data_IF_382238030224
#
_entry.id   IF_382238030224
#
_cell.length_a   1.000
_cell.length_b   1.000
_cell.length_c   1.000
_cell.angle_alpha   90.00
_cell.angle_beta   90.00
_cell.angle_gamma   90.00
#
_symmetry.space_group_name_H-M   'P 1'
#
loop_
_entity.id
_entity.type
_entity.pdbx_description
1 polymer ?
#
# COMPACT_ATOMS: atom_id res chain seq x y z
N UNK A 1 -47.46 -31.13 -27.00
CA UNK A 1 -46.41 -31.67 -27.52
C UNK A 1 -45.38 -31.00 -27.60
N UNK A 2 -44.77 -31.10 -26.50
CA UNK A 2 -43.17 -30.67 -26.40
C UNK A 2 -42.94 -29.68 -24.97
N UNK A 3 -42.67 -30.81 -23.69
CA UNK A 3 -42.67 -30.55 -22.61
C UNK A 3 -41.15 -30.74 -22.43
N UNK A 4 -40.22 -29.74 -22.46
CA UNK A 4 -39.05 -29.62 -22.58
C UNK A 4 -38.65 -29.52 -20.50
N UNK A 5 -38.46 -30.44 -20.01
CA UNK A 5 -38.26 -30.47 -18.85
C UNK A 5 -36.98 -29.94 -18.54
N UNK A 6 -36.63 -29.35 -18.03
CA UNK A 6 -35.07 -28.89 -17.98
C UNK A 6 -34.78 -29.32 -16.20
N UNK A 7 -34.15 -30.59 -16.04
CA UNK A 7 -34.04 -30.46 -14.51
C UNK A 7 -32.82 -29.57 -14.52
N UNK A 8 -33.06 -29.02 -12.92
CA UNK A 8 -32.29 -28.17 -11.90
C UNK A 8 -31.14 -29.45 -11.67
N UNK A 9 -30.08 -29.25 -11.14
CA UNK A 9 -29.17 -29.82 -10.63
C UNK A 9 -29.13 -28.87 -9.38
N UNK A 10 -29.06 -29.32 -8.07
CA UNK A 10 -28.85 -28.71 -7.08
C UNK A 10 -27.18 -28.48 -7.03
N UNK A 11 -27.06 -27.31 -6.88
CA UNK A 11 -25.76 -26.57 -6.42
C UNK A 11 -25.58 -26.62 -5.12
N UNK A 12 -24.57 -27.93 -4.93
CA UNK A 12 -23.78 -28.14 -3.11
C UNK A 12 -23.37 -26.43 -2.88
N UNK A 13 -23.68 -26.21 -2.08
CA UNK A 13 -22.99 -25.11 -1.00
C UNK A 13 -21.59 -25.98 -0.22
N UNK A 14 -20.12 -25.11 -0.77
CA UNK A 14 -19.13 -25.77 0.59
C UNK A 14 -19.27 -24.84 1.54
N UNK A 15 -19.55 -25.43 2.33
CA UNK A 15 -19.43 -24.55 4.23
C UNK A 15 -17.99 -25.18 3.92
N UNK A 16 -17.11 -24.09 3.97
CA UNK A 16 -15.99 -24.23 4.76
C UNK A 16 -15.44 -22.73 5.01
N UNK A 17 -15.88 -22.50 6.20
CA UNK A 17 -15.69 -21.64 7.33
C UNK A 17 -14.29 -22.07 8.00
N UNK A 18 -12.87 -21.20 7.27
CA UNK A 18 -11.74 -21.75 8.20
C UNK A 18 -11.76 -20.07 8.63
N UNK A 19 -11.81 -19.70 9.67
CA UNK A 19 -11.07 -19.19 10.19
C UNK A 19 -9.58 -18.60 10.05
N UNK A 20 -9.28 -17.25 9.61
CA UNK A 20 -7.68 -16.74 9.86
C UNK A 20 -7.27 -16.73 10.79
N UNK A 21 -6.26 -17.86 10.64
CA UNK A 21 -5.21 -17.42 12.02
C UNK A 21 -4.75 -16.13 12.52
N UNK A 22 -5.02 -15.81 13.76
CA UNK A 22 -4.77 -14.93 14.31
C UNK A 22 -3.03 -14.75 14.31
N UNK A 23 -3.00 -13.46 13.34
CA UNK A 23 -2.08 -13.27 12.83
C UNK A 23 -1.08 -12.08 14.29
N UNK A 24 0.32 -12.06 14.29
CA UNK A 24 1.16 -11.71 15.68
C UNK A 24 0.70 -10.37 15.29
N UNK A 25 0.07 -10.18 16.27
CA UNK A 25 0.51 -8.50 17.42
C UNK A 25 1.59 -7.90 16.71
N UNK A 26 1.48 -6.72 15.65
CA UNK A 26 2.97 -6.34 15.15
C UNK A 26 3.13 -5.42 16.11
N UNK A 27 4.60 -5.86 16.57
CA UNK A 27 5.23 -5.06 17.42
C UNK A 27 5.25 -3.20 16.99
N UNK A 28 5.30 -2.16 17.40
CA UNK A 28 5.51 -0.64 16.69
C UNK A 28 6.84 -1.18 17.93
N UNK A 29 7.29 -0.43 16.40
CA UNK A 29 9.24 -0.31 16.66
C UNK A 29 9.06 0.83 18.05
N UNK A 30 9.20 0.37 19.21
CA UNK A 30 9.42 1.38 20.47
C UNK A 30 10.67 1.97 20.13
N UNK A 31 10.18 3.86 19.56
CA UNK A 31 10.79 4.79 19.72
C UNK A 31 12.41 4.75 20.71
N UNK A 32 13.25 4.31 20.43
CA UNK A 32 14.58 4.66 21.51
C UNK A 32 14.60 5.61 22.18
N UNK A 33 13.95 5.45 23.35
CA UNK A 33 14.75 6.38 24.53
C UNK A 33 15.86 6.95 24.10
N UNK A 34 16.58 8.19 24.04
CA UNK A 34 17.53 9.13 24.25
C UNK A 34 18.05 8.54 25.04
N UNK A 35 18.70 7.44 25.68
CA UNK A 35 19.73 7.10 25.98
C UNK A 35 20.83 8.09 26.04
N UNK A 36 21.48 9.09 26.51
CA UNK A 36 22.14 9.74 26.41
C UNK A 36 23.97 9.06 27.07
N UNK A 37 24.12 8.28 26.13
CA UNK A 37 25.85 7.15 26.01
C UNK A 37 26.43 8.76 25.82
N UNK A 38 27.50 9.06 27.01
CA UNK A 38 28.28 9.78 26.97
C UNK A 38 29.16 8.92 25.74
N UNK A 39 29.89 9.29 24.60
CA UNK A 39 30.70 8.90 23.99
C UNK A 39 31.79 9.81 24.35
N UNK A 40 32.61 9.55 25.31
CA UNK A 40 33.81 9.60 25.48
C UNK A 40 34.93 8.89 24.06
N UNK A 41 34.74 9.39 23.07
CA UNK A 41 35.90 8.83 22.06
C UNK A 41 36.81 8.87 22.50
N UNK A 42 37.59 8.21 22.52
CA UNK A 42 39.05 7.88 22.71
C UNK A 42 39.73 8.57 21.37
N UNK A 43 39.74 9.78 21.24
CA UNK A 43 40.35 10.65 20.17
C UNK A 43 42.08 10.05 20.18
N UNK A 44 42.41 8.71 20.02
CA UNK A 44 43.61 8.53 19.56
C UNK A 44 43.86 9.47 18.28
N UNK A 45 44.12 11.09 18.79
CA UNK A 45 45.12 11.27 18.13
C UNK A 45 46.22 10.24 18.42
N UNK A 46 46.64 9.48 17.49
CA UNK A 46 47.64 9.22 16.74
C UNK A 46 48.19 10.63 16.85
N UNK A 47 48.98 11.62 17.98
CA UNK A 47 50.18 12.39 17.46
C UNK A 47 50.93 11.76 16.55
N UNK A 48 51.35 12.39 15.45
CA UNK A 48 52.45 12.56 14.97
C UNK A 48 53.54 12.95 15.80
N UNK A 49 53.59 12.53 17.10
CA UNK A 49 55.18 12.56 17.06
C UNK A 49 55.75 12.27 16.24
N UNK A 50 56.43 13.38 15.02
CA UNK A 50 57.37 13.19 14.67
C UNK A 50 58.14 12.58 16.00
N UNK A 51 58.74 11.41 15.68
CA UNK A 51 60.06 10.67 16.12
C UNK A 51 60.80 11.76 15.78
N UNK A 52 61.21 12.64 16.77
CA UNK A 52 62.29 13.76 16.37
C UNK A 52 63.29 12.79 15.85
N UNK A 53 63.63 12.85 14.78
CA UNK A 53 64.99 12.53 14.17
C UNK A 53 65.96 12.03 14.95
N UNK A 54 66.36 10.88 15.24
CA UNK A 54 66.88 10.27 16.13
C UNK A 54 67.87 10.79 16.24
N UNK A 55 68.39 11.64 16.70
CA UNK A 55 69.64 12.38 16.85
C UNK A 55 70.73 11.02 16.52
N UNK A 56 71.79 11.62 15.05
CA UNK A 56 72.90 10.18 14.59
C UNK A 56 73.58 10.09 16.18
N UNK A 57 73.88 8.91 16.33
CA UNK A 57 74.90 8.91 17.76
C UNK A 57 75.97 9.68 17.26
N UNK A 58 76.36 10.63 18.09
CA UNK A 58 77.39 11.86 18.11
C UNK A 58 79.04 10.51 17.94
N UNK A 59 79.69 10.84 17.15
CA UNK A 59 81.26 10.23 17.22
C UNK A 59 82.08 10.92 18.05
N UNK A 60 82.84 10.51 19.19
CA UNK A 60 83.35 10.84 20.07
C UNK A 60 84.74 9.65 20.41
N UNK A 61 85.38 9.72 20.63
CA UNK A 61 86.85 8.61 20.42
C UNK A 61 87.21 7.87 21.73
N UNK A 62 87.39 7.19 21.61
CA UNK A 62 88.65 6.21 22.52
C UNK A 62 89.07 4.77 22.12
N UNK A 63 90.10 5.01 21.10
CA UNK A 63 90.89 3.60 20.54
C UNK A 63 91.33 2.98 21.47
N UNK A 64 90.48 1.76 21.98
CA UNK A 64 91.14 0.81 22.88
C UNK A 64 90.73 -0.16 21.64
N UNK A 65 92.19 -0.81 21.61
CA UNK A 65 92.13 -1.80 20.45
C UNK A 65 91.65 -3.15 20.86
N UNK A 66 90.27 -3.74 19.84
CA UNK A 66 89.41 -4.47 20.00
C UNK A 66 90.28 -5.92 20.29
N UNK A 67 90.01 -6.81 21.73
CA UNK A 67 90.42 -8.30 21.93
C UNK A 67 89.89 -8.63 20.63
N UNK A 68 90.62 -9.77 20.47
CA UNK A 68 90.45 -11.05 19.37
C UNK A 68 88.84 -11.84 19.71
N UNK A 69 88.40 -11.81 21.09
CA UNK A 69 87.20 -12.05 21.29
C UNK A 69 86.22 -11.40 21.29
N UNK A 70 85.84 -10.37 21.33
CA UNK A 70 85.13 -9.35 20.74
C UNK A 70 84.58 -9.56 19.31
N UNK A 71 85.68 -9.42 18.16
CA UNK A 71 85.01 -10.23 17.04
C UNK A 71 84.25 -11.21 16.81
N UNK A 72 84.27 -12.02 17.59
CA UNK A 72 83.16 -13.37 17.45
C UNK A 72 82.10 -12.96 17.47
N UNK A 73 81.62 -12.52 18.90
CA UNK A 73 80.20 -11.77 19.16
C UNK A 73 79.80 -10.76 18.21
N UNK A 74 80.28 -10.08 17.58
CA UNK A 74 80.11 -8.52 16.99
C UNK A 74 79.31 -9.69 15.77
N UNK A 75 80.15 -10.49 15.21
CA UNK A 75 79.51 -11.09 13.59
C UNK A 75 78.55 -11.59 13.79
N UNK A 76 78.42 -12.62 14.94
CA UNK A 76 77.09 -13.31 15.53
C UNK A 76 75.83 -11.81 15.73
N UNK A 77 76.29 -11.46 16.24
CA UNK A 77 74.92 -10.07 16.38
C UNK A 77 74.77 -9.58 15.52
N UNK A 78 75.66 -9.10 14.45
CA UNK A 78 75.24 -8.33 12.86
C UNK A 78 74.44 -9.72 12.03
N UNK A 79 74.96 -10.86 11.86
CA UNK A 79 74.30 -12.41 11.46
C UNK A 79 72.76 -12.07 12.01
N UNK A 80 72.71 -11.74 13.34
CA UNK A 80 71.11 -12.21 14.19
C UNK A 80 70.29 -10.60 13.42
N UNK A 81 70.73 -9.12 13.47
CA UNK A 81 70.43 -8.35 12.92
C UNK A 81 70.13 -8.21 11.16
N UNK A 82 70.78 -8.98 10.66
CA UNK A 82 70.83 -9.13 8.94
C UNK A 82 69.67 -10.19 8.98
N UNK A 83 69.40 -11.26 9.28
CA UNK A 83 68.51 -12.36 9.57
C UNK A 83 67.29 -11.49 10.13
N UNK A 84 67.27 -10.67 11.13
CA UNK A 84 65.58 -10.04 11.47
C UNK A 84 65.36 -8.99 10.44
N UNK A 85 66.09 -8.46 9.82
CA UNK A 85 65.76 -7.36 8.16
C UNK A 85 65.40 -8.22 7.50
N UNK A 86 65.83 -9.26 6.92
CA UNK A 86 65.86 -10.16 5.91
C UNK A 86 64.11 -10.68 6.11
N UNK A 87 63.93 -10.73 7.47
CA UNK A 87 62.73 -11.45 7.78
C UNK A 87 61.45 -10.50 7.99
N UNK A 88 61.87 -9.17 8.22
CA UNK A 88 60.67 -8.26 7.99
C UNK A 88 60.51 -7.73 6.42
N UNK A 89 61.04 -8.04 5.58
CA UNK A 89 61.19 -7.96 4.33
C UNK A 89 60.09 -8.61 3.76
N UNK A 90 60.70 -9.77 3.88
CA UNK A 90 59.57 -11.47 3.38
C UNK A 90 58.50 -11.39 4.14
N UNK A 91 58.59 -11.01 5.14
CA UNK A 91 57.31 -11.57 6.05
C UNK A 91 56.27 -10.15 6.10
N UNK A 92 55.25 -10.67 6.59
CA UNK A 92 54.09 -9.64 6.99
C UNK A 92 53.29 -9.84 5.79
N UNK A 93 53.18 -10.49 4.80
CA UNK A 93 52.70 -10.42 3.71
C UNK A 93 51.51 -11.79 3.60
N UNK A 94 50.00 -10.59 3.60
CA UNK A 94 48.63 -11.84 3.72
C UNK A 94 47.88 -11.49 2.56
N UNK A 95 47.66 -12.46 1.93
CA UNK A 95 47.57 -12.32 0.59
C UNK A 95 47.83 -11.69 -0.66
N UNK A 96 49.16 -11.55 -0.22
CA UNK A 96 49.88 -10.56 -1.23
C UNK A 96 50.13 -9.02 -0.84
N UNK A 97 49.04 -8.57 0.46
CA UNK A 97 49.13 -7.41 1.02
C UNK A 97 50.19 -7.22 2.22
N UNK A 98 50.71 -6.38 2.56
CA UNK A 98 51.38 -6.09 3.52
C UNK A 98 50.45 -5.53 4.42
N UNK A 99 50.47 -6.38 6.28
CA UNK A 99 50.14 -6.45 7.48
C UNK A 99 50.65 -4.89 7.94
N UNK A 100 50.55 -3.88 8.03
CA UNK A 100 51.65 -2.90 8.36
C UNK A 100 51.21 -2.75 10.15
N UNK A 101 50.45 -2.85 10.53
CA UNK A 101 50.63 -3.17 11.88
C UNK A 101 51.78 -3.98 12.42
N UNK A 102 51.98 -5.55 12.06
CA UNK A 102 52.65 -6.71 12.78
C UNK A 102 54.21 -6.06 12.15
N UNK A 103 53.96 -5.89 10.88
CA UNK A 103 55.39 -4.89 10.05
C UNK A 103 56.13 -3.80 11.17
N UNK A 104 55.06 -3.14 11.55
CA UNK A 104 55.86 -1.83 11.96
C UNK A 104 55.90 -2.27 13.39
N UNK A 105 55.27 -2.99 13.88
CA UNK A 105 55.60 -4.30 15.47
C UNK A 105 57.45 -4.98 15.50
N UNK A 106 56.98 -5.28 13.69
CA UNK A 106 58.63 -6.16 13.78
C UNK A 106 59.64 -5.43 13.84
N UNK A 107 59.44 -4.17 12.88
CA UNK A 107 60.32 -2.84 12.53
C UNK A 107 60.77 -2.28 14.15
N UNK A 108 59.71 -2.43 15.00
CA UNK A 108 60.24 -1.73 16.41
C UNK A 108 61.26 -2.49 17.22
N UNK A 109 61.12 -3.72 17.48
CA UNK A 109 62.06 -5.13 17.57
C UNK A 109 63.08 -4.89 17.40
N UNK A 110 63.69 -4.63 15.65
CA UNK A 110 64.43 -4.51 15.24
C UNK A 110 65.53 -3.59 15.57
N UNK A 111 64.95 -2.30 15.89
CA UNK A 111 65.27 -0.97 16.41
C UNK A 111 65.77 -1.47 18.17
N UNK A 112 64.79 -2.06 18.51
CA UNK A 112 65.52 -2.72 20.01
C UNK A 112 66.75 -3.32 20.25
N UNK A 113 67.19 -3.89 18.92
CA UNK A 113 68.15 -5.08 18.45
C UNK A 113 69.28 -4.23 18.53
N UNK A 114 69.18 -3.17 17.81
CA UNK A 114 70.67 -2.27 17.35
C UNK A 114 71.06 -1.37 18.72
N UNK A 115 70.06 -1.70 19.85
CA UNK A 115 70.15 -0.79 20.45
C UNK A 115 70.87 -1.82 21.79
N UNK A 116 70.38 -2.86 22.05
CA UNK A 116 70.59 -4.49 23.14
C UNK A 116 72.04 -4.83 22.69
N UNK A 117 72.47 -5.21 21.29
CA UNK A 117 73.43 -5.96 20.56
C UNK A 117 74.47 -4.92 20.33
N UNK A 118 75.66 -4.98 21.93
CA UNK A 118 77.15 -4.64 21.36
C UNK A 118 78.48 -5.63 21.71
N UNK A 119 79.23 -5.35 21.55
CA UNK A 119 79.85 -4.25 19.86
C UNK A 119 79.53 -5.02 19.11
N UNK A 120 79.15 -3.80 17.96
CA UNK A 120 79.02 -4.06 16.77
C UNK A 120 79.81 -2.91 15.75
N UNK A 121 80.87 -3.82 14.63
CA UNK A 121 81.32 -2.88 14.14
C UNK A 121 80.88 -1.83 13.43
N UNK A 122 81.42 -0.35 13.47
CA UNK A 122 80.30 0.56 12.91
C UNK A 122 80.03 1.08 11.09
N UNK A 123 80.59 0.57 10.25
CA UNK A 123 80.29 0.39 9.18
C UNK A 123 79.45 -0.67 8.59
N UNK A 124 79.23 -1.89 9.29
CA UNK A 124 78.53 -2.92 9.02
C UNK A 124 77.23 -2.02 9.26
N UNK A 125 76.88 -2.24 10.94
CA UNK A 125 75.86 -1.62 11.65
C UNK A 125 75.08 -0.28 10.47
N UNK A 126 76.53 0.89 10.00
CA UNK A 126 75.54 1.62 9.54
C UNK A 126 75.09 1.18 8.14
N UNK A 127 75.44 -0.01 7.65
CA UNK A 127 74.61 -0.41 6.23
C UNK A 127 73.66 -0.83 6.76
N UNK A 128 73.71 -1.99 7.20
CA UNK A 128 72.25 -2.45 8.16
C UNK A 128 71.10 -1.51 8.58
N UNK A 129 71.72 -0.43 8.97
CA UNK A 129 70.86 0.64 9.64
C UNK A 129 70.16 1.47 8.15
N UNK A 130 70.89 1.48 6.83
CA UNK A 130 70.57 2.30 5.76
C UNK A 130 69.57 1.34 5.27
N UNK A 131 69.97 -0.56 5.08
CA UNK A 131 69.06 -1.01 4.33
C UNK A 131 67.68 -1.15 5.60
N UNK A 132 67.89 -0.85 6.91
CA UNK A 132 66.39 -1.38 7.15
C UNK A 132 65.53 0.15 7.48
N UNK A 133 66.47 1.31 7.40
CA UNK A 133 65.67 2.69 6.97
C UNK A 133 64.96 2.70 5.73
N UNK A 134 65.71 2.51 4.97
CA UNK A 134 65.14 2.19 3.22
C UNK A 134 64.14 1.25 3.46
N UNK A 135 63.86 0.52 4.03
CA UNK A 135 62.67 -0.95 4.03
C UNK A 135 61.71 -0.15 4.83
N UNK A 136 62.05 0.41 5.85
CA UNK A 136 60.28 1.16 6.75
C UNK A 136 59.99 2.15 5.76
N UNK A 137 61.22 3.31 5.25
CA UNK A 137 60.70 4.27 4.51
C UNK A 137 59.63 3.76 3.24
N UNK A 138 60.24 2.75 2.24
CA UNK A 138 59.19 2.13 1.30
C UNK A 138 58.05 1.63 1.87
N UNK A 139 58.09 0.71 3.12
CA UNK A 139 57.10 0.36 3.16
C UNK A 139 56.16 1.71 3.95
N UNK A 140 56.06 2.70 4.51
CA UNK A 140 55.33 4.22 4.66
C UNK A 140 54.83 4.32 3.24
N UNK A 141 55.78 4.55 2.39
CA UNK A 141 55.53 5.36 1.14
C UNK A 141 53.98 4.18 0.31
N UNK A 142 53.91 3.14 0.53
CA UNK A 142 53.29 1.95 0.28
C UNK A 142 52.20 2.31 1.13
N UNK A 143 52.35 2.29 2.33
CA UNK A 143 50.90 2.20 3.09
C UNK A 143 50.47 3.46 2.89
N UNK A 144 50.92 4.85 2.79
CA UNK A 144 50.19 6.32 2.12
C UNK A 144 49.89 6.01 0.82
N UNK A 145 50.50 5.01 -0.09
CA UNK A 145 49.61 5.25 -1.52
C UNK A 145 48.25 4.14 -1.38
N UNK A 146 48.16 3.34 -0.43
CA UNK A 146 47.27 2.48 -0.44
C UNK A 146 46.04 3.11 0.38
N UNK A 147 46.78 4.01 1.18
CA UNK A 147 45.63 5.00 2.01
C UNK A 147 44.96 5.83 1.56
N UNK A 148 46.06 6.60 0.32
CA UNK A 148 45.34 7.39 -1.06
C UNK A 148 44.03 6.90 -1.88
N UNK A 149 44.68 5.51 -2.40
CA UNK A 149 43.78 4.65 -3.10
C UNK A 149 42.74 3.66 -2.43
N UNK A 150 42.37 3.99 -1.33
CA UNK A 150 41.37 3.73 -0.32
C UNK A 150 40.21 4.88 -0.44
N UNK A 151 41.34 6.10 -0.35
CA UNK A 151 40.24 7.25 -0.21
C UNK A 151 39.51 7.70 -1.62
N UNK A 152 40.54 7.54 -2.34
CA UNK A 152 39.27 7.40 -3.87
C UNK A 152 38.86 6.97 -4.22
N UNK A 153 38.74 5.94 -3.82
CA UNK A 153 37.79 3.85 -4.15
C UNK A 153 36.50 4.77 -3.13
N UNK A 154 36.73 5.14 -1.68
CA UNK A 154 35.80 6.01 -0.81
C UNK A 154 34.86 6.42 -1.39
N UNK A 155 35.45 7.80 -1.77
CA UNK A 155 34.87 9.00 -2.63
C UNK A 155 33.86 8.03 -3.83
N UNK A 156 34.56 7.40 -4.71
CA UNK A 156 33.74 7.42 -5.66
C UNK A 156 32.68 6.12 -5.39
N UNK A 157 32.66 5.50 -4.31
CA UNK A 157 31.50 4.43 -3.90
C UNK A 157 30.66 5.83 -3.35
N UNK A 158 31.46 6.67 -2.65
CA UNK A 158 29.97 7.45 -1.77
C UNK A 158 29.51 8.46 -3.01
N UNK A 159 30.35 8.85 -4.13
CA UNK A 159 29.63 10.07 -5.15
C UNK A 159 28.47 8.98 -6.09
N UNK A 160 28.51 8.02 -5.92
CA UNK A 160 27.61 7.25 -6.24
C UNK A 160 26.36 6.91 -5.51
N UNK A 161 26.46 6.20 -4.38
CA UNK A 161 25.32 6.18 -3.41
C UNK A 161 24.83 7.78 -3.05
N UNK A 162 25.27 8.99 -2.98
CA UNK A 162 24.90 10.41 -2.87
C UNK A 162 23.89 10.52 -4.35
N UNK A 163 24.64 10.25 -5.63
CA UNK A 163 24.09 10.65 -6.35
C UNK A 163 22.78 9.66 -6.57
N UNK A 164 22.21 8.43 -6.20
CA UNK A 164 21.01 7.61 -5.97
C UNK A 164 20.49 8.30 -5.10
N UNK A 165 20.74 8.72 -3.78
CA UNK A 165 19.95 9.27 -2.52
C UNK A 165 19.71 10.84 -3.02
N UNK A 166 20.29 11.63 -4.17
CA UNK A 166 19.80 12.78 -4.25
C UNK A 166 18.37 12.40 -5.58
N UNK A 167 18.63 11.08 -6.55
CA UNK A 167 17.43 10.95 -7.13
C UNK A 167 16.41 10.58 -6.66
N UNK A 168 16.27 9.95 -5.51
CA UNK A 168 15.44 9.56 -4.62
C UNK A 168 15.26 10.98 -3.75
N UNK A 169 15.70 11.82 -3.24
CA UNK A 169 15.29 13.01 -2.76
C UNK A 169 14.09 13.75 -3.93
N UNK A 170 14.65 13.75 -5.08
CA UNK A 170 13.84 14.59 -6.27
C UNK A 170 12.37 13.57 -6.65
N UNK A 171 12.55 12.48 -6.80
CA UNK A 171 11.35 11.70 -7.13
C UNK A 171 10.43 11.49 -5.48
N UNK A 172 11.19 11.54 -4.19
CA UNK A 172 9.95 11.64 -3.31
C UNK A 172 8.63 12.49 -3.46
N UNK A 173 8.87 13.52 -3.51
CA UNK A 173 7.82 15.00 -3.72
C UNK A 173 6.57 14.50 -4.82
N UNK A 174 6.71 13.71 -5.82
CA UNK A 174 6.25 13.00 -6.99
C UNK A 174 5.63 11.65 -6.83
N UNK A 175 5.76 11.12 -5.49
CA UNK A 175 5.12 9.78 -5.49
C UNK A 175 3.43 10.28 -4.97
N UNK A 176 2.43 9.98 -5.26
CA UNK A 176 0.99 10.20 -5.44
C UNK A 176 0.21 9.02 -5.13
N UNK A 177 0.72 8.02 -5.37
CA UNK A 177 0.23 6.60 -5.26
C UNK A 177 1.12 5.54 -4.25
N UNK A 178 0.42 4.81 -3.84
CA UNK A 178 1.25 3.75 -2.91
C UNK A 178 2.12 2.68 -3.98
N UNK A 179 2.06 2.40 -4.81
CA UNK A 179 2.97 1.80 -5.81
C UNK A 179 4.62 2.58 -6.08
N UNK A 180 4.29 4.33 -5.68
CA UNK A 180 5.55 4.61 -5.93
C UNK A 180 6.37 4.91 -4.88
N UNK A 181 5.38 4.87 -3.48
CA UNK A 181 6.21 4.73 -2.66
C UNK A 181 6.37 3.59 -1.76
N UNK A 182 5.98 2.18 -2.86
CA UNK A 182 7.02 1.13 -2.31
C UNK A 182 8.45 1.05 -3.52
N UNK A 183 8.09 1.67 -4.60
CA UNK A 183 9.38 1.95 -5.45
C UNK A 183 10.57 2.20 -4.60
N UNK A 184 9.51 3.53 -3.75
CA UNK A 184 11.00 4.58 -3.29
C UNK A 184 11.57 3.70 -2.22
N UNK A 185 10.31 2.86 -1.15
CA UNK A 185 10.91 2.24 -0.05
C UNK A 185 12.44 0.85 -0.34
N UNK A 186 11.63 0.04 -1.63
CA UNK A 186 12.41 -0.77 -2.22
C UNK A 186 14.02 0.04 -2.72
N UNK A 187 14.26 0.88 -3.28
CA UNK A 187 15.23 1.57 -3.57
C UNK A 187 16.39 2.31 -2.02
N UNK A 188 15.14 3.04 -1.50
CA UNK A 188 16.35 3.22 -0.04
C UNK A 188 16.82 2.00 0.45
N UNK A 189 15.95 0.85 0.82
CA UNK A 189 16.67 -0.61 1.42
C UNK A 189 17.79 -1.26 0.20
N UNK A 190 17.41 -1.05 -0.88
CA UNK A 190 18.59 -1.54 -2.10
C UNK A 190 20.04 -0.50 -1.73
N UNK A 191 19.99 0.53 -1.58
CA UNK A 191 20.91 1.78 -0.78
C UNK A 191 21.38 1.12 0.21
N UNK A 192 20.84 1.13 1.25
CA UNK A 192 20.73 0.67 2.44
C UNK A 192 21.56 -0.54 2.37
N UNK A 193 21.62 -1.84 2.13
CA UNK A 193 21.70 -3.20 1.55
C UNK A 193 23.55 -2.92 1.27
N UNK A 194 23.75 -1.75 -0.16
CA UNK A 194 25.20 -1.65 -0.88
C UNK A 194 26.02 -0.83 0.32
N UNK A 195 25.15 0.16 0.94
CA UNK A 195 26.18 0.48 2.65
C UNK A 195 26.43 -0.14 3.25
N UNK A 196 26.00 -1.21 3.51
CA UNK A 196 26.35 -1.95 5.03
C UNK A 196 27.57 -3.36 4.51
N UNK A 197 27.01 -3.54 2.31
CA UNK A 197 28.22 -4.80 2.42
C UNK A 197 29.37 -3.86 1.91
N UNK A 198 29.63 -2.93 2.03
CA UNK A 198 31.24 -2.48 1.49
C UNK A 198 32.12 -2.69 2.75
N UNK A 199 31.90 -3.05 3.95
CA UNK A 199 32.87 -3.26 5.35
C UNK A 199 33.94 -3.75 4.67
N UNK A 200 34.26 -5.07 4.19
CA UNK A 200 34.78 -6.07 3.77
C UNK A 200 35.35 -6.15 2.31
N UNK A 201 34.85 -4.93 1.82
CA UNK A 201 35.17 -4.83 0.18
C UNK A 201 36.29 -3.87 -0.10
N UNK A 202 37.23 -4.29 -1.41
CA UNK A 202 38.39 -3.43 -1.45
C UNK A 202 37.07 -2.07 -1.86
N UNK A 203 37.46 -0.71 -1.31
CA UNK A 203 36.86 0.56 -1.58
C UNK A 203 35.80 0.40 -0.18
N UNK A 204 36.07 0.07 0.80
CA UNK A 204 35.09 0.39 1.69
C UNK A 204 35.43 1.97 2.21
N UNK A 205 33.98 2.54 2.63
CA UNK A 205 33.88 3.48 3.07
C UNK A 205 34.44 4.11 4.26
N UNK A 206 35.53 5.43 4.14
CA UNK A 206 36.44 5.58 5.40
C UNK A 206 35.10 6.11 6.05
N UNK A 207 35.41 5.99 7.57
CA UNK A 207 34.49 6.33 8.69
C UNK A 207 34.07 7.76 8.59
N UNK A 208 34.43 8.50 7.57
CA UNK A 208 33.76 10.24 7.31
C UNK A 208 33.04 9.77 6.31
N UNK A 209 32.99 9.69 5.27
CA UNK A 209 32.20 9.17 4.33
C UNK A 209 31.15 8.77 4.65
N UNK A 210 30.89 7.03 5.60
CA UNK A 210 29.98 6.66 5.41
C UNK A 210 29.13 7.47 6.75
N UNK A 211 29.40 8.35 7.56
CA UNK A 211 28.80 9.28 8.49
C UNK A 211 28.35 10.05 7.71
N UNK A 212 28.91 11.08 6.30
CA UNK A 212 28.21 11.82 5.45
C UNK A 212 27.17 10.84 4.91
N UNK A 213 27.46 9.91 4.52
CA UNK A 213 25.90 9.57 3.42
C UNK A 213 25.09 8.83 4.82
N UNK A 214 25.08 8.40 5.67
CA UNK A 214 24.35 7.87 6.84
C UNK A 214 23.19 9.30 7.14
N UNK A 215 24.38 10.81 7.23
CA UNK A 215 23.15 11.37 7.45
C UNK A 215 22.48 11.89 5.94
N UNK A 216 22.83 11.96 4.92
CA UNK A 216 22.20 11.83 3.91
C UNK A 216 20.85 10.70 3.77
N UNK A 217 20.97 9.63 4.01
CA UNK A 217 20.02 8.48 4.07
C UNK A 217 18.78 8.71 4.72
N UNK A 218 19.30 9.31 5.82
CA UNK A 218 18.74 10.19 7.31
C UNK A 218 17.62 10.67 6.84
N UNK A 219 18.25 11.75 6.26
CA UNK A 219 17.05 13.32 5.35
C UNK A 219 16.57 13.21 4.68
N UNK A 220 17.01 11.77 3.73
CA UNK A 220 16.08 11.75 2.67
C UNK A 220 14.84 10.28 2.59
N UNK A 221 15.51 9.77 3.92
CA UNK A 221 14.22 8.64 4.44
C UNK A 221 13.15 9.56 5.05
N UNK A 222 13.37 10.40 5.96
CA UNK A 222 12.54 11.70 6.76
C UNK A 222 11.85 12.31 5.69
N UNK A 223 12.60 12.94 4.85
CA UNK A 223 11.50 13.73 3.58
C UNK A 223 10.48 12.81 2.81
N UNK A 224 10.98 11.78 2.60
CA UNK A 224 10.09 10.92 1.68
C UNK A 224 8.87 10.43 2.94
N UNK A 225 9.08 10.26 4.04
CA UNK A 225 7.90 9.81 5.26
C UNK A 225 6.89 11.04 5.50
N UNK A 226 7.93 12.39 5.57
CA UNK A 226 6.70 13.43 5.47
C UNK A 226 6.04 13.58 4.52
N UNK A 227 6.57 13.88 3.39
CA UNK A 227 5.33 13.45 2.08
C UNK A 227 4.52 12.33 2.34
N UNK A 228 4.80 11.08 2.57
CA UNK A 228 3.89 10.22 2.30
C UNK A 228 2.86 10.07 3.68
N UNK A 229 3.15 10.84 4.61
CA UNK A 229 2.23 11.66 5.81
C UNK A 229 1.50 12.31 5.27
N UNK A 230 1.76 13.59 4.65
CA UNK A 230 1.23 14.32 4.01
C UNK A 230 -0.14 13.63 3.17
N UNK A 231 0.19 13.01 2.34
CA UNK A 231 -0.34 12.37 1.33
C UNK A 231 -1.87 11.63 2.08
N UNK A 232 -1.07 10.50 2.96
CA UNK A 232 -2.31 10.05 3.35
C UNK A 232 -3.40 10.80 4.36
N UNK A 233 -2.79 12.07 5.00
CA UNK A 233 -3.77 13.25 5.17
C UNK A 233 -4.59 13.53 4.42
N UNK A 234 -4.34 14.27 3.72
CA UNK A 234 -5.07 14.43 2.06
C UNK A 234 -5.87 13.38 1.89
N UNK A 235 -5.25 12.31 1.63
CA UNK A 235 -6.50 11.16 0.69
C UNK A 235 -7.58 10.90 1.65
N UNK A 236 -7.03 10.84 3.02
CA UNK A 236 -8.50 10.60 4.24
C UNK A 236 -9.19 11.98 4.39
N UNK A 237 -8.74 12.63 4.35
CA UNK A 237 -9.52 14.04 3.97
C UNK A 237 -10.67 13.80 3.11
N UNK A 238 -10.20 13.89 1.65
CA UNK A 238 -10.50 13.48 0.48
C UNK A 238 -12.02 12.17 0.67
N UNK A 239 -11.27 11.23 1.71
CA UNK A 239 -12.10 10.07 1.74
C UNK A 239 -13.50 10.02 2.45
N UNK A 240 -13.41 11.06 4.05
CA UNK A 240 -14.39 11.80 4.80
C UNK A 240 -15.47 12.77 3.81
N UNK A 241 -15.02 13.75 2.91
CA UNK A 241 -15.63 14.06 1.93
C UNK A 241 -16.41 13.13 1.16
N UNK A 242 -16.14 11.70 0.67
CA UNK A 242 -16.75 10.87 0.02
C UNK A 242 -17.34 9.86 0.92
N UNK A 243 -17.15 10.11 2.45
CA UNK A 243 -18.19 8.80 3.32
C UNK A 243 -19.06 10.27 3.52
N UNK A 244 -19.11 11.27 3.89
CA UNK A 244 -20.20 12.15 4.27
C UNK A 244 -21.07 12.61 3.25
N UNK A 245 -20.57 12.72 1.39
CA UNK A 245 -21.56 12.50 0.69
C UNK A 245 -22.34 11.04 0.65
N UNK A 246 -21.59 9.62 0.93
CA UNK A 246 -22.74 8.63 0.67
C UNK A 246 -23.81 8.74 1.77
N UNK A 247 -23.16 9.25 2.76
CA UNK A 247 -24.04 8.91 3.95
C UNK A 247 -25.53 10.03 4.12
N UNK A 248 -25.45 11.52 3.19
CA UNK A 248 -26.55 12.27 2.95
C UNK A 248 -27.04 11.34 1.94
N UNK A 249 -26.40 10.97 1.19
CA UNK A 249 -27.38 9.97 -0.51
C UNK A 249 -28.24 9.14 0.26
N UNK A 250 -27.60 8.39 0.93
CA UNK A 250 -28.29 6.90 1.48
C UNK A 250 -29.60 7.70 2.56
N UNK A 251 -29.43 8.58 3.66
CA UNK A 251 -30.44 9.05 4.67
C UNK A 251 -31.54 10.07 3.48
N UNK A 252 -30.96 11.20 3.11
CA UNK A 252 -32.03 12.04 2.38
C UNK A 252 -32.17 11.75 0.25
N UNK A 253 -31.17 11.35 0.33
CA UNK A 253 -30.72 11.36 -1.46
C UNK A 253 -31.36 10.24 -2.13
N UNK A 254 -31.41 9.87 -3.11
CA UNK A 254 -32.00 8.66 -4.02
C UNK A 254 -30.71 7.35 -3.49
N UNK A 255 -31.44 6.31 -2.91
CA UNK A 255 -30.39 5.27 -2.59
C UNK A 255 -29.78 4.51 -3.87
N UNK A 256 -30.58 4.69 -4.98
CA UNK A 256 -29.44 3.89 -6.36
C UNK A 256 -28.11 4.52 -6.56
N UNK A 257 -28.59 5.79 -6.53
CA UNK A 257 -27.14 6.96 -6.75
C UNK A 257 -26.05 6.95 -5.79
N UNK A 258 -26.66 6.13 -4.25
CA UNK A 258 -25.65 6.22 -3.05
C UNK A 258 -24.49 4.76 -3.85
N UNK A 259 -25.45 4.05 -3.98
CA UNK A 259 -25.07 2.40 -4.71
C UNK A 259 -23.97 2.18 -5.75
N UNK A 260 -24.27 3.10 -6.81
CA UNK A 260 -23.27 3.96 -8.22
C UNK A 260 -21.99 4.79 -7.59
N UNK A 261 -22.43 5.39 -6.60
CA UNK A 261 -20.79 6.18 -5.51
C UNK A 261 -20.07 5.23 -5.08
N UNK A 262 -20.66 4.55 -4.13
CA UNK A 262 -19.88 3.25 -3.65
C UNK A 262 -19.11 2.69 -4.40
N UNK A 263 -20.05 1.75 -5.44
CA UNK A 263 -18.87 1.57 -6.77
C UNK A 263 -17.97 2.14 -7.15
N UNK A 264 -17.65 3.43 -7.56
CA UNK A 264 -17.07 4.34 -8.18
C UNK A 264 -15.64 4.57 -7.22
N UNK A 265 -16.09 4.47 -5.49
CA UNK A 265 -15.03 4.90 -4.68
C UNK A 265 -14.03 3.31 -4.33
N UNK A 266 -14.72 2.89 -4.48
CA UNK A 266 -14.06 1.07 -3.91
C UNK A 266 -12.57 1.16 -4.58
N UNK A 267 -12.26 1.18 -6.06
CA UNK A 267 -11.23 0.89 -6.73
C UNK A 267 -10.13 2.40 -6.32
N UNK A 268 -10.68 3.87 -6.16
CA UNK A 268 -10.36 4.71 -5.76
C UNK A 268 -9.12 4.28 -4.06
N UNK A 269 -10.10 4.03 -2.97
CA UNK A 269 -9.93 3.55 -1.60
C UNK A 269 -8.62 2.28 -1.78
N UNK A 270 -8.66 1.43 -2.93
CA UNK A 270 -7.72 0.71 -2.92
C UNK A 270 -6.33 0.75 -3.37
N UNK A 271 -6.36 2.24 -4.44
CA UNK A 271 -5.51 2.66 -5.03
C UNK A 271 -4.74 3.63 -4.38
N UNK A 272 -5.62 4.40 -3.23
CA UNK A 272 -5.38 5.39 -2.49
C UNK A 272 -3.92 5.48 -1.60
N UNK A 273 -3.04 5.83 -1.25
CA UNK A 273 -1.63 5.73 -0.01
C UNK A 273 -2.97 6.34 1.18
N UNK A 274 -2.94 4.96 2.02
CA UNK A 274 -4.01 5.15 3.24
C UNK A 274 -3.61 4.53 4.27
N UNK A 275 -3.63 4.81 5.57
CA UNK A 275 -2.99 4.30 6.98
C UNK A 275 -3.89 2.64 6.83
N UNK A 276 -4.12 1.52 7.72
CA UNK A 276 -4.75 0.37 7.31
C UNK A 276 -6.34 1.06 8.47
N UNK A 277 -5.71 1.47 9.11
CA UNK A 277 -7.03 2.58 10.31
C UNK A 277 -7.72 3.35 9.40
N UNK A 278 -7.18 4.04 8.46
CA UNK A 278 -7.74 4.97 7.96
C UNK A 278 -8.58 4.59 6.53
N UNK A 279 -8.39 3.17 6.26
CA UNK A 279 -9.01 2.41 5.03
C UNK A 279 -10.12 2.13 6.00
N UNK A 280 -9.90 1.08 6.92
CA UNK A 280 -10.70 0.33 7.51
C UNK A 280 -12.05 0.87 7.83
N UNK A 281 -11.77 2.11 8.33
CA UNK A 281 -12.53 3.73 8.91
C UNK A 281 -13.18 3.89 7.59
N UNK A 282 -13.05 4.35 6.44
CA UNK A 282 -13.78 4.54 5.27
C UNK A 282 -14.48 3.55 5.18
N UNK A 283 -13.95 1.52 4.89
CA UNK A 283 -14.70 0.70 4.85
C UNK A 283 -15.83 0.88 5.29
N UNK A 284 -16.23 0.93 6.54
CA UNK A 284 -17.14 0.77 7.53
C UNK A 284 -18.01 1.78 7.23
N UNK A 285 -17.84 3.09 7.23
CA UNK A 285 -18.80 3.88 6.51
C UNK A 285 -19.42 3.98 5.46
N UNK A 286 -18.71 3.62 4.59
CA UNK A 286 -19.64 3.26 3.23
C UNK A 286 -19.94 1.60 3.69
N UNK A 287 -19.37 0.54 3.74
CA UNK A 287 -20.58 -0.11 3.92
C UNK A 287 -21.85 0.56 4.99
N UNK A 288 -21.95 0.77 6.09
CA UNK A 288 -23.20 1.27 6.84
C UNK A 288 -23.72 2.27 5.90
N UNK A 289 -23.49 3.26 4.51
CA UNK A 289 -24.11 3.95 3.95
C UNK A 289 -24.69 2.98 3.24
N UNK A 290 -24.41 2.21 2.62
CA UNK A 290 -24.55 1.03 1.40
C UNK A 290 -25.74 0.12 2.43
N UNK A 291 -25.94 -0.08 3.37
CA UNK A 291 -26.66 -0.78 4.12
C UNK A 291 -28.38 -0.34 4.40
N UNK A 292 -27.47 1.18 4.49
CA UNK A 292 -28.75 2.07 5.00
C UNK A 292 -29.51 2.32 3.42
N UNK A 293 -29.01 2.42 2.40
CA UNK A 293 -29.15 2.80 1.34
C UNK A 293 -30.11 1.40 0.86
N UNK A 294 -29.61 0.19 1.30
CA UNK A 294 -30.61 -1.13 0.89
C UNK A 294 -32.09 -1.05 1.43
N UNK A 295 -31.85 -0.86 3.07
CA UNK A 295 -33.01 -0.86 3.42
C UNK A 295 -34.10 0.06 2.86
N UNK A 296 -33.91 1.26 2.41
CA UNK A 296 -34.66 2.27 2.05
C UNK A 296 -35.50 1.72 0.31
N UNK A 297 -34.45 1.12 0.04
CA UNK A 297 -34.97 0.57 -1.06
C UNK A 297 -35.87 -0.53 -0.99
N UNK A 298 -35.68 -1.38 -0.09
CA UNK A 298 -36.48 -2.54 0.41
C UNK A 298 -37.58 -2.07 1.06
N UNK A 299 -37.56 -0.78 1.75
CA UNK A 299 -39.07 -0.37 2.67
C UNK A 299 -39.77 0.49 1.13
N UNK A 300 -39.28 1.05 0.05
CA UNK A 300 -40.02 1.32 -0.98
C UNK A 300 -40.65 0.42 -1.56
N UNK A 301 -39.65 -0.55 -2.41
CA UNK A 301 -40.39 -2.32 -2.69
C UNK A 301 -41.34 -2.54 -1.78
N UNK A 302 -41.55 -2.49 -0.56
CA UNK A 302 -42.33 -2.87 -0.39
C UNK A 302 -43.42 -2.06 0.05
N UNK A 303 -43.16 -1.09 0.80
CA UNK A 303 -44.39 -0.15 0.18
C UNK A 303 -45.16 -0.01 -1.41
N UNK A 304 -44.69 -0.06 -2.33
CA UNK A 304 -44.86 -0.13 -3.98
C UNK A 304 -45.83 -1.90 -3.62
N UNK A 305 -45.29 -2.83 -3.32
CA UNK A 305 -46.25 -3.66 -3.62
C UNK A 305 -47.16 -3.92 -2.42
N UNK A 306 -47.30 -3.14 -0.91
CA UNK A 306 -48.91 -2.95 -0.34
C UNK A 306 -49.60 -1.86 -1.66
N UNK A 307 -49.40 -0.80 -1.62
CA UNK A 307 -50.14 0.02 -2.70
C UNK A 307 -50.49 -0.94 -3.82
N UNK A 308 -49.78 -1.65 -4.47
CA UNK A 308 -50.65 -2.54 -5.30
C UNK A 308 -51.80 -3.53 -5.02
N UNK A 309 -51.75 -4.18 -3.71
CA UNK A 309 -52.04 -5.09 -3.58
C UNK A 309 -53.51 -4.43 -2.72
N UNK A 310 -53.14 -3.10 -2.00
CA UNK A 310 -54.33 -2.22 -1.81
C UNK A 310 -55.73 -2.27 -2.85
N UNK A 311 -54.50 -1.29 -4.24
CA UNK A 311 -55.32 -1.17 -5.07
C UNK A 311 -56.00 -2.23 -5.96
N UNK A 312 -55.49 -3.05 -5.86
CA UNK A 312 -55.75 -4.82 -6.57
C UNK A 312 -57.25 -5.15 -5.34
N UNK A 313 -57.50 -4.94 -4.50
CA UNK A 313 -58.48 -5.36 -4.09
C UNK A 313 -59.55 -4.29 -3.85
N UNK A 314 -59.16 -3.03 -3.89
CA UNK A 314 -60.42 -2.35 -3.94
C UNK A 314 -60.60 -2.08 -5.50
N UNK A 315 -59.82 -2.43 -6.79
CA UNK A 315 -60.44 -2.50 -7.90
C UNK A 315 -61.39 -4.08 -8.38
N UNK A 316 -60.74 -5.24 -6.99
CA UNK A 316 -62.04 -6.27 -6.91
C UNK A 316 -62.92 -6.10 -6.74
N UNK A 317 -63.08 -5.78 -5.18
CA UNK A 317 -64.40 -4.84 -4.74
C UNK A 317 -65.31 -4.22 -5.50
N UNK A 318 -64.70 -3.22 -6.15
CA UNK A 318 -65.37 -2.23 -7.43
C UNK A 318 -66.02 -3.40 -8.64
N UNK A 319 -65.20 -3.98 -9.04
CA UNK A 319 -65.39 -5.47 -10.27
C UNK A 319 -67.05 -6.01 -9.92
N UNK A 320 -66.68 -6.58 -8.96
CA UNK A 320 -67.56 -7.04 -8.09
C UNK A 320 -69.30 -6.20 -7.85
N UNK A 321 -69.39 -5.18 -7.30
CA UNK A 321 -70.21 -4.14 -7.23
C UNK A 321 -71.06 -3.80 -9.16
N UNK A 322 -70.08 -3.93 -9.86
CA UNK A 322 -70.51 -3.24 -11.33
C UNK A 322 -71.15 -5.07 -11.77
N UNK A 323 -70.44 -5.87 -11.63
CA UNK A 323 -71.00 -6.94 -12.05
C UNK A 323 -72.17 -7.35 -11.38
N UNK A 324 -72.19 -7.31 -10.44
CA UNK A 324 -73.82 -6.81 -9.38
C UNK A 324 -74.86 -5.71 -9.80
N UNK A 325 -74.35 -4.73 -10.38
CA UNK A 325 -74.87 -3.96 -11.04
C UNK A 325 -75.27 -4.22 -12.50
N UNK A 326 -74.42 -4.62 -13.00
CA UNK A 326 -74.72 -4.99 -14.60
C UNK A 326 -75.88 -5.96 -14.54
N UNK A 327 -75.82 -7.57 -13.57
CA UNK A 327 -76.94 -8.38 -13.31
C UNK A 327 -78.60 -7.34 -12.94
N UNK A 328 -78.37 -6.50 -12.55
CA UNK A 328 -79.56 -5.96 -12.04
C UNK A 328 -80.12 -5.09 -12.69
N UNK A 329 -78.96 -4.15 -14.21
CA UNK A 329 -79.48 -3.76 -15.14
C UNK A 329 -80.14 -4.96 -16.66
N UNK A 330 -79.38 -6.42 -16.11
CA UNK A 330 -80.19 -7.34 -17.50
C UNK A 330 -81.29 -7.61 -16.77
N UNK A 331 -81.49 -8.07 -15.39
CA UNK A 331 -82.52 -8.43 -15.21
C UNK A 331 -83.91 -7.39 -15.58
N UNK A 332 -84.02 -5.46 -15.26
CA UNK A 332 -84.82 -4.77 -15.59
C UNK A 332 -84.94 -5.02 -17.17
N UNK A 333 -83.81 -5.16 -17.76
CA UNK A 333 -84.24 -5.12 -19.14
C UNK A 333 -85.16 -6.33 -20.04
N UNK A 334 -85.11 -7.41 -19.06
CA UNK A 334 -86.00 -8.66 -19.32
C UNK A 334 -87.47 -7.95 -18.51
N UNK A 335 -87.30 -7.60 -17.93
CA UNK A 335 -88.75 -6.94 -17.24
C UNK A 335 -89.46 -6.02 -18.44
N UNK A 336 -88.27 -5.01 -18.89
CA UNK A 336 -88.90 -4.09 -20.16
C UNK A 336 -89.83 -5.16 -21.32
N UNK A 337 -88.59 -5.67 -22.00
CA UNK A 337 -89.41 -6.62 -22.80
C UNK A 337 -90.53 -7.64 -22.87
N UNK A 338 -90.56 -8.42 -21.60
CA UNK A 338 -92.17 -8.88 -21.28
C UNK A 338 -93.15 -7.62 -21.21
N UNK A 339 -92.97 -6.05 -20.59
CA UNK A 339 -93.78 -5.57 -21.03
C UNK A 339 -94.55 -5.22 -22.03
N UNK A 340 -93.05 -5.20 -22.96
CA UNK A 340 -93.11 -4.23 -24.30
C UNK A 340 -93.68 -5.57 -25.10
N UNK A 341 -93.74 -6.90 -24.80
CA UNK A 341 -94.40 -7.88 -25.52
C UNK A 341 -96.00 -8.02 -24.88
N UNK A 342 -96.34 -7.79 -23.56
CA UNK A 342 -97.82 -7.39 -23.30
C UNK A 342 -98.04 -6.61 -23.90
N UNK A 343 -97.92 -5.36 -24.08
CA UNK A 343 -98.42 -3.54 -24.93
C UNK A 343 -98.57 -4.49 -26.18
N UNK A 344 -97.92 -5.14 -26.74
CA UNK A 344 -98.03 -5.79 -28.26
C UNK A 344 -99.18 -6.65 -28.58
N UNK A 345 -99.19 -7.56 -27.62
CA UNK A 345 -100.27 -8.35 -27.31
C UNK A 345 -101.64 -7.29 -27.61
N UNK A 346 -101.78 -6.26 -26.18
CA UNK A 346 -102.91 -5.33 -26.01
C UNK A 346 -103.23 -4.58 -26.98
N UNK A 347 -101.95 -4.01 -27.46
CA UNK A 347 -102.43 -2.99 -29.32
C UNK A 347 -103.21 -3.99 -30.23
N UNK A 348 -102.60 -5.78 -30.34
CA UNK A 348 -103.08 -6.02 -31.48
C UNK A 348 -104.65 -6.35 -31.29
N UNK A 349 -104.72 -6.76 -29.91
CA UNK A 349 -106.32 -7.53 -29.46
C UNK A 349 -107.49 -5.93 -28.99
N UNK A 350 -106.75 -4.60 -29.21
CA UNK A 350 -107.39 -3.80 -28.97
C UNK A 350 -108.98 -3.36 -30.00
N UNK A 351 -109.83 -2.65 -29.12
CA UNK A 351 -110.91 -2.84 -29.92
C UNK A 351 -111.38 -1.55 -30.76
N UNK A 352 -110.72 -0.32 -30.05
CA UNK A 352 -110.67 0.72 -31.20
C UNK A 352 -109.52 1.34 -31.38
N UNK A 353 -109.29 1.79 -32.81
CA UNK A 353 -107.89 2.68 -33.04
C UNK A 353 -107.19 3.25 -31.71
N UNK A 354 -107.90 4.57 -31.18
CA UNK A 354 -107.92 5.14 -30.61
C UNK A 354 -107.39 4.64 -29.18
N UNK A 355 -107.38 3.49 -28.33
CA UNK A 355 -106.80 2.60 -27.36
C UNK A 355 -105.46 2.00 -27.70
N UNK A 356 -105.58 1.87 -29.27
CA UNK A 356 -104.67 0.69 -29.91
C UNK A 356 -103.49 2.18 -30.16
N UNK A 357 -103.80 3.34 -30.46
CA UNK A 357 -102.74 4.35 -30.67
C UNK A 357 -102.32 4.77 -29.33
N UNK A 358 -102.94 4.90 -28.00
CA UNK A 358 -102.94 5.21 -26.78
C UNK A 358 -101.44 4.02 -26.43
N UNK A 359 -102.01 2.71 -26.37
CA UNK A 359 -101.18 1.32 -26.16
C UNK A 359 -99.53 1.32 -26.93
N UNK A 360 -99.65 1.82 -28.31
CA UNK A 360 -98.61 2.26 -29.53
C UNK A 360 -97.49 2.86 -28.11
N UNK A 361 -98.47 4.44 -28.02
CA UNK A 361 -97.25 5.31 -27.42
C UNK A 361 -96.78 5.05 -26.28
N UNK A 362 -97.21 4.10 -25.22
CA UNK A 362 -96.89 3.75 -24.29
C UNK A 362 -95.69 2.18 -24.94
N UNK A 363 -95.86 1.62 -25.73
CA UNK A 363 -94.83 0.60 -26.19
C UNK A 363 -93.54 1.44 -26.22
N UNK A 364 -93.58 2.62 -27.32
CA UNK A 364 -92.80 3.69 -27.57
C UNK A 364 -91.76 3.94 -26.78
N UNK A 365 -92.33 4.10 -25.43
CA UNK A 365 -91.65 4.63 -24.58
C UNK A 365 -90.72 3.54 -23.75
N UNK A 366 -91.50 2.45 -23.62
CA UNK A 366 -90.56 1.75 -22.87
C UNK A 366 -89.75 1.13 -23.71
N UNK A 367 -89.92 1.32 -25.18
CA UNK A 367 -88.89 0.54 -26.18
C UNK A 367 -87.61 1.74 -26.29
N UNK A 368 -87.63 2.30 -26.58
CA UNK A 368 -86.73 4.04 -25.93
C UNK A 368 -86.01 3.51 -24.48
N UNK A 369 -86.92 3.63 -23.55
CA UNK A 369 -86.39 3.30 -21.98
C UNK A 369 -85.31 1.65 -21.86
N UNK A 370 -85.56 0.77 -23.29
CA UNK A 370 -84.72 -0.13 -23.51
C UNK A 370 -83.40 -0.14 -23.88
N UNK A 371 -83.77 0.81 -24.83
CA UNK A 371 -82.62 1.23 -25.10
C UNK A 371 -81.53 1.94 -24.58
N UNK A 372 -82.08 3.03 -23.63
CA UNK A 372 -81.32 3.25 -22.76
C UNK A 372 -80.46 2.22 -21.44
N UNK A 373 -81.76 1.73 -21.23
CA UNK A 373 -80.25 0.50 -20.44
C UNK A 373 -79.49 -0.47 -21.34
N UNK A 374 -80.16 -0.21 -22.52
CA UNK A 374 -78.27 -1.51 -23.34
C UNK A 374 -77.37 -0.15 -23.45
N UNK A 375 -77.39 0.50 -23.34
CA UNK A 375 -76.43 1.58 -23.60
C UNK A 375 -75.71 1.42 -22.66
N UNK A 376 -76.77 1.48 -21.52
CA UNK A 376 -76.46 1.73 -19.88
C UNK A 376 -75.52 0.05 -19.58
N UNK A 377 -75.59 -0.92 -20.10
CA UNK A 377 -75.33 -2.31 -20.18
C UNK A 377 -74.07 -2.01 -20.37
N UNK A 378 -73.78 -2.21 -22.09
CA UNK A 378 -72.79 -2.17 -22.74
C UNK A 378 -71.60 -0.95 -22.25
N UNK A 379 -71.75 -0.06 -21.79
CA UNK A 379 -70.86 1.20 -20.98
C UNK A 379 -70.39 0.35 -19.78
N UNK A 380 -70.74 -0.50 -19.45
CA UNK A 380 -70.61 -0.99 -18.13
C UNK A 380 -69.91 -2.31 -18.15
N UNK A 381 -70.07 -2.87 -19.11
CA UNK A 381 -69.28 -3.91 -19.67
C UNK A 381 -68.09 -4.21 -19.87
N UNK A 382 -67.67 -2.48 -20.79
CA UNK A 382 -66.48 -2.06 -21.10
C UNK A 382 -65.67 -2.09 -20.05
N UNK A 383 -66.28 -1.01 -19.00
CA UNK A 383 -65.63 0.00 -18.10
C UNK A 383 -65.01 -1.57 -17.14
N UNK A 384 -66.21 -3.08 -16.94
CA UNK A 384 -65.49 -4.04 -16.16
C UNK A 384 -64.28 -4.75 -17.19
N UNK A 385 -64.56 -5.09 -18.26
CA UNK A 385 -63.43 -5.64 -19.04
C UNK A 385 -62.21 -4.76 -19.10
N UNK A 386 -62.12 -3.51 -18.56
CA UNK A 386 -61.36 -2.31 -18.58
C UNK A 386 -60.59 -2.90 -17.43
N UNK A 387 -60.89 -2.61 -16.41
CA UNK A 387 -60.07 -2.90 -15.22
C UNK A 387 -59.84 -4.24 -15.31
N UNK A 388 -60.49 -5.49 -15.43
CA UNK A 388 -60.37 -6.85 -15.47
C UNK A 388 -59.01 -7.00 -16.55
N UNK A 389 -58.71 -6.38 -17.60
CA UNK A 389 -57.56 -6.10 -18.48
C UNK A 389 -56.36 -5.53 -17.52
N UNK A 390 -56.86 -5.01 -16.73
CA UNK A 390 -55.11 -3.88 -15.64
C UNK A 390 -54.75 -4.97 -14.54
N UNK A 391 -56.02 -5.64 -14.06
CA UNK A 391 -55.65 -6.60 -13.43
C UNK A 391 -54.72 -7.89 -13.19
N UNK A 392 -54.94 -8.72 -14.45
CA UNK A 392 -54.11 -9.66 -15.58
C UNK A 392 -52.42 -8.60 -15.35
#
# INVERSE_FOLDING_TARGET
MNDEIKNETPEQEPEQNQEPATEPEATEPASPESEEVSEESPTESFSTESLESSEAPSPAPETENPTEEDSADGAENLAKIAAAIKALDSGHLHDGKRMYKEFFEHAKEIGQLFKSLKPLPHEEREKLWQEFSALCDDARAQQNIEREEQKLASMEVRGRLEAKLIELQQAGPNAKYADDFNKLADSMKAIREEFTGTKEKPGALIPKDREALWKLWKSTDDSIWQHRKAIREENYATGKEHMTECAELAASGDPFDCHKKIKELRPWQRAAELSREQRNEIRKSLDEAWDAAAQRIEGERAERKQQFEDWKERSSERLSDWEDKLAKMRDFRVKLEEQITRLNDMETNARTDEFADQVAGWREEKEAKLEDVDKNIASLAERIESVKKRLK
#
